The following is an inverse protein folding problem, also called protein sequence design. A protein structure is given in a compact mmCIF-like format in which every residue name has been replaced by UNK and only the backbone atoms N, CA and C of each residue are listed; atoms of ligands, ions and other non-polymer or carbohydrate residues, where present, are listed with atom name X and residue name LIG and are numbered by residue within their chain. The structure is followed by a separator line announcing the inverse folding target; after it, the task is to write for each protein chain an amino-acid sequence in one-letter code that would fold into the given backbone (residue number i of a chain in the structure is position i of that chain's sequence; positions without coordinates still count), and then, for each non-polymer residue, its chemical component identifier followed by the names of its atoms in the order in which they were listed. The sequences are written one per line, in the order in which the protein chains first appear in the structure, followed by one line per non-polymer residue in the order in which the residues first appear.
data_IF_606633812957
#
_entry.id   IF_606633812957
#
_cell.length_a   1.000
_cell.length_b   1.000
_cell.length_c   1.000
_cell.angle_alpha   90.00
_cell.angle_beta   90.00
_cell.angle_gamma   90.00
#
_symmetry.space_group_name_H-M   'P 1'
#
loop_
_entity.id
_entity.type
_entity.pdbx_description
1 polymer ?
#
# COMPACT_ATOMS: atom_id res chain seq x y z
N UNK A 1 13.17 -63.77 -8.27
CA UNK A 1 12.19 -62.88 -8.43
C UNK A 1 12.10 -62.45 -7.29
N UNK A 2 12.19 -60.75 -7.26
CA UNK A 2 11.74 -59.86 -7.82
C UNK A 2 10.85 -58.62 -6.98
N UNK A 3 11.14 -57.55 -5.87
CA UNK A 3 11.03 -57.09 -5.00
C UNK A 3 9.62 -56.90 -4.84
N UNK A 4 8.76 -56.75 -3.51
CA UNK A 4 8.07 -56.03 -2.80
C UNK A 4 7.80 -54.56 -2.82
N UNK A 5 7.49 -53.71 -3.84
CA UNK A 5 7.48 -52.14 -3.64
C UNK A 5 6.21 -51.63 -2.68
N UNK A 6 7.23 -50.87 -1.34
CA UNK A 6 5.89 -50.05 -0.48
C UNK A 6 5.82 -48.76 -1.20
N UNK A 7 4.32 -48.60 -1.50
CA UNK A 7 3.95 -47.10 -1.50
C UNK A 7 3.81 -46.34 -0.39
N UNK A 8 4.74 -45.42 0.40
CA UNK A 8 4.13 -44.66 1.09
C UNK A 8 3.89 -43.75 0.56
N UNK A 9 2.49 -43.31 0.78
CA UNK A 9 1.90 -41.91 0.56
C UNK A 9 2.33 -40.50 1.14
N UNK A 10 3.40 -40.12 1.15
CA UNK A 10 3.91 -38.50 2.07
C UNK A 10 2.79 -37.85 0.97
N UNK A 11 1.92 -37.27 2.32
CA UNK A 11 0.69 -35.76 2.25
C UNK A 11 2.01 -34.30 2.51
N UNK A 12 2.52 -33.87 1.76
CA UNK A 12 2.97 -32.98 1.93
C UNK A 12 2.06 -31.54 2.03
N UNK A 13 1.15 -31.52 2.61
CA UNK A 13 0.28 -30.27 3.33
C UNK A 13 1.41 -29.07 3.59
N UNK A 14 1.27 -28.54 2.44
CA UNK A 14 2.00 -26.82 2.26
C UNK A 14 1.81 -26.24 3.50
N UNK A 15 2.67 -26.25 3.98
CA UNK A 15 2.54 -25.12 5.46
C UNK A 15 2.46 -23.69 4.54
N UNK A 16 1.72 -22.84 4.15
CA UNK A 16 1.52 -21.35 3.90
C UNK A 16 1.66 -20.91 5.48
N UNK A 17 3.46 -20.39 5.17
CA UNK A 17 3.29 -19.51 6.44
C UNK A 17 3.43 -18.10 5.87
N UNK A 18 2.21 -17.75 6.09
CA UNK A 18 1.70 -16.34 6.11
C UNK A 18 2.88 -15.40 6.47
N UNK A 19 3.72 -14.84 5.80
CA UNK A 19 4.73 -13.37 5.62
C UNK A 19 3.77 -12.43 6.76
N UNK A 20 4.84 -12.68 7.81
CA UNK A 20 4.39 -11.26 8.85
C UNK A 20 3.71 -9.94 7.78
N UNK A 21 2.59 -10.10 8.45
CA UNK A 21 2.23 -8.35 7.16
C UNK A 21 3.21 -7.13 7.43
N UNK A 22 3.68 -6.43 6.67
CA UNK A 22 4.78 -5.24 6.97
C UNK A 22 3.91 -4.11 7.87
N UNK A 23 4.25 -4.17 8.91
CA UNK A 23 4.23 -3.22 9.97
C UNK A 23 3.68 -1.45 9.00
N UNK A 24 4.73 -1.09 8.29
CA UNK A 24 4.87 0.05 6.69
C UNK A 24 5.29 -0.42 6.02
N UNK A 25 5.08 0.24 4.69
CA UNK A 25 5.94 0.03 3.72
C UNK A 25 5.53 1.32 2.81
N UNK A 26 6.25 0.78 1.58
CA UNK A 26 6.23 2.29 0.84
C UNK A 26 5.67 1.78 -0.28
N UNK A 27 5.28 2.60 -1.39
CA UNK A 27 4.55 2.48 -2.65
C UNK A 27 5.46 2.40 -3.96
N UNK A 28 5.79 2.02 -4.96
CA UNK A 28 6.77 1.92 -6.06
C UNK A 28 5.37 1.82 -7.29
N UNK A 29 5.81 2.49 -8.44
CA UNK A 29 5.16 2.46 -9.55
C UNK A 29 5.81 1.33 -10.24
N UNK A 30 5.37 0.38 -10.69
CA UNK A 30 5.24 -0.54 -11.58
C UNK A 30 4.48 -0.38 -12.94
N UNK A 31 5.47 0.32 -13.71
CA UNK A 31 5.65 0.48 -15.49
C UNK A 31 6.81 0.30 -15.86
N UNK A 32 6.93 -0.81 -16.79
CA UNK A 32 8.08 -0.50 -17.36
C UNK A 32 8.81 -0.08 -18.66
N UNK A 33 9.43 0.63 -19.10
CA UNK A 33 9.80 1.27 -20.29
C UNK A 33 9.32 2.67 -20.04
N UNK A 34 8.88 3.18 -18.69
CA UNK A 34 8.49 4.51 -18.57
C UNK A 34 9.45 5.18 -17.68
N UNK A 35 9.51 6.08 -17.75
CA UNK A 35 10.77 7.95 -16.78
C UNK A 35 9.99 7.19 -15.43
N UNK A 36 8.78 6.65 -14.95
CA UNK A 36 8.49 6.62 -13.27
C UNK A 36 8.45 5.58 -13.00
N UNK A 37 9.12 4.32 -13.91
CA UNK A 37 9.37 2.66 -13.51
C UNK A 37 10.43 2.41 -12.39
N UNK A 38 9.86 2.05 -11.03
CA UNK A 38 10.34 1.74 -9.93
C UNK A 38 10.59 3.75 -8.98
N UNK A 39 9.90 4.38 -9.55
CA UNK A 39 9.69 5.94 -8.35
C UNK A 39 8.87 5.63 -7.28
N UNK A 40 9.43 6.39 -6.33
CA UNK A 40 9.08 5.50 -4.91
C UNK A 40 7.35 6.62 -5.40
N UNK A 41 5.90 6.25 -4.66
CA UNK A 41 4.64 7.54 -4.03
C UNK A 41 5.25 8.41 -3.16
N UNK A 42 4.93 9.83 -3.83
CA UNK A 42 4.72 10.38 -2.76
C UNK A 42 3.70 11.15 -2.23
N UNK A 43 3.16 11.84 -0.90
CA UNK A 43 1.99 12.63 -0.69
C UNK A 43 2.04 13.86 -0.50
N UNK A 44 1.37 14.77 -1.71
CA UNK A 44 1.20 15.80 -1.29
C UNK A 44 -0.01 16.55 -1.72
N UNK A 45 -0.48 17.42 -1.14
CA UNK A 45 -1.42 18.20 -1.35
C UNK A 45 -2.79 17.50 -1.80
N UNK A 46 -2.60 16.86 -0.96
CA UNK A 46 -4.36 15.89 -0.75
C UNK A 46 -4.16 14.69 -2.09
N UNK A 47 -2.87 14.15 -2.72
CA UNK A 47 -3.00 13.10 -3.56
C UNK A 47 -1.71 12.25 -3.34
N UNK A 48 -1.19 11.70 -4.58
CA UNK A 48 -0.32 10.67 -5.07
C UNK A 48 0.34 10.98 -6.06
N UNK A 49 1.31 11.38 -5.82
CA UNK A 49 2.31 11.98 -7.14
C UNK A 49 3.72 10.92 -7.03
N UNK A 50 4.03 11.09 -8.17
CA UNK A 50 5.30 10.26 -9.11
C UNK A 50 6.57 11.53 -9.59
N UNK A 51 7.49 10.84 -8.85
CA UNK A 51 8.34 11.83 -9.60
C UNK A 51 8.39 13.53 -8.73
N UNK A 52 8.44 13.56 -7.66
CA UNK A 52 8.11 14.69 -6.97
C UNK A 52 9.28 15.18 -6.45
N UNK A 53 9.67 16.56 -6.95
CA UNK A 53 11.30 17.23 -6.94
C UNK A 53 11.28 17.15 -5.14
N UNK A 54 12.94 17.09 -5.00
CA UNK A 54 13.41 16.58 -3.36
C UNK A 54 12.79 17.90 -2.28
N UNK A 55 12.39 17.35 -1.55
CA UNK A 55 11.39 18.62 -0.42
C UNK A 55 10.12 19.34 -0.98
N UNK A 56 9.65 18.98 -1.69
CA UNK A 56 7.96 18.97 -2.50
C UNK A 56 7.52 18.69 -1.77
N UNK A 57 7.47 17.53 -0.90
CA UNK A 57 6.23 16.56 -1.01
C UNK A 57 5.69 17.43 0.40
N UNK A 58 6.32 18.66 1.05
CA UNK A 58 5.35 19.06 2.06
C UNK A 58 5.11 18.56 3.51
N UNK A 59 5.27 16.69 3.30
CA UNK A 59 4.51 16.23 4.61
C UNK A 59 5.62 16.65 5.40
N UNK A 60 4.92 16.93 6.69
CA UNK A 60 5.47 17.11 8.08
C UNK A 60 5.50 15.98 8.56
N UNK A 61 6.29 15.02 9.14
CA UNK A 61 7.03 13.72 9.89
C UNK A 61 6.87 14.25 10.79
N UNK A 62 6.56 13.22 12.27
CA UNK A 62 6.84 13.88 13.41
C UNK A 62 8.13 14.26 13.80
N UNK A 63 8.94 13.39 13.31
CA UNK A 63 10.34 13.69 13.53
C UNK A 63 11.29 15.12 12.51
N UNK A 64 9.92 16.13 12.00
CA UNK A 64 10.67 16.80 10.87
C UNK A 64 11.65 16.67 10.32
N UNK A 65 11.86 15.09 9.87
CA UNK A 65 12.99 14.58 8.70
C UNK A 65 11.86 14.81 7.13
N UNK A 66 12.46 15.33 6.61
CA UNK A 66 11.72 15.13 5.36
C UNK A 66 12.40 14.34 4.61
N UNK A 67 11.26 13.23 4.25
CA UNK A 67 11.06 12.15 3.30
C UNK A 67 10.76 12.48 1.57
N UNK A 68 11.49 11.66 1.05
CA UNK A 68 10.79 12.27 -0.40
C UNK A 68 9.84 11.05 -0.86
N UNK A 69 9.25 10.24 -0.03
CA UNK A 69 8.29 9.32 -0.35
C UNK A 69 7.22 8.79 0.68
N UNK A 70 6.03 8.35 0.09
CA UNK A 70 5.21 8.68 1.46
C UNK A 70 5.05 6.97 2.18
N UNK A 71 5.04 6.94 3.22
CA UNK A 71 4.71 5.60 4.20
C UNK A 71 3.43 5.36 4.28
N UNK A 72 3.06 4.17 4.25
CA UNK A 72 2.06 3.86 4.60
C UNK A 72 1.69 2.49 5.34
N UNK A 73 0.29 1.93 5.62
CA UNK A 73 0.11 0.83 6.51
C UNK A 73 -1.31 0.56 6.33
N UNK A 74 -1.75 -0.89 6.31
CA UNK A 74 -2.86 -1.30 6.59
C UNK A 74 -3.53 -1.25 7.60
N UNK A 75 -4.55 -0.65 7.98
CA UNK A 75 -5.51 -0.56 9.25
C UNK A 75 -6.29 -2.21 9.25
N UNK A 76 -6.91 -2.12 10.37
CA UNK A 76 -7.34 -3.53 11.23
C UNK A 76 -9.06 -3.65 10.33
N UNK A 77 -9.40 -2.46 9.75
CA UNK A 77 -10.47 -2.02 8.62
C UNK A 77 -9.83 -2.73 7.34
N UNK A 78 -8.55 -2.92 6.40
CA UNK A 78 -8.46 -3.02 5.45
C UNK A 78 -8.52 -1.85 4.60
N UNK A 79 -8.04 -0.91 5.31
CA UNK A 79 -7.79 0.32 4.50
C UNK A 79 -6.13 0.88 4.96
N UNK A 80 -5.96 1.83 3.38
CA UNK A 80 -4.72 2.19 3.26
C UNK A 80 -4.88 3.38 4.07
N UNK A 81 -3.76 3.50 4.87
CA UNK A 81 -3.30 4.72 5.67
C UNK A 81 -1.99 5.53 6.27
N UNK A 82 -1.86 6.96 5.94
CA UNK A 82 -0.48 7.32 5.67
C UNK A 82 -0.14 6.92 6.98
N UNK A 83 1.17 6.63 7.42
CA UNK A 83 1.66 6.70 8.46
C UNK A 83 2.16 8.04 9.23
N UNK A 84 1.53 8.17 10.51
CA UNK A 84 1.92 9.19 10.94
C UNK A 84 1.87 8.76 12.31
N UNK A 85 2.77 9.28 13.49
CA UNK A 85 3.01 9.13 14.88
C UNK A 85 1.65 9.74 15.98
N UNK A 86 0.96 10.41 15.29
CA UNK A 86 -0.05 11.15 16.14
C UNK A 86 -1.37 10.84 15.97
N UNK A 87 -2.17 10.60 16.24
CA UNK A 87 -3.66 10.52 16.71
C UNK A 87 -4.68 10.82 15.26
N UNK A 88 -4.45 11.77 14.21
CA UNK A 88 -4.82 11.91 13.23
C UNK A 88 -4.51 11.24 12.61
N UNK A 89 -5.36 10.73 11.46
CA UNK A 89 -5.22 9.27 10.61
C UNK A 89 -5.60 9.90 9.51
N UNK A 90 -4.55 10.35 7.94
CA UNK A 90 -4.73 10.26 6.73
C UNK A 90 -5.33 9.03 5.90
N UNK A 91 -6.19 8.61 5.69
CA UNK A 91 -7.28 7.35 4.90
C UNK A 91 -6.56 7.95 3.39
N UNK A 92 -6.41 6.81 2.36
CA UNK A 92 -6.77 6.91 1.52
C UNK A 92 -7.69 6.36 0.53
N UNK A 93 -8.22 7.23 -0.54
CA UNK A 93 -9.73 6.85 -1.38
C UNK A 93 -9.47 6.52 -2.83
N UNK A 94 -10.38 5.83 -3.18
CA UNK A 94 -10.35 6.39 -4.71
C UNK A 94 -11.36 6.80 -4.73
N UNK A 95 -11.98 7.64 -6.07
CA UNK A 95 -13.40 8.57 -6.09
C UNK A 95 -14.22 7.51 -7.48
N UNK A 96 -14.96 6.70 -6.97
CA UNK A 96 -15.81 5.81 -8.05
C UNK A 96 -16.26 7.02 -9.20
N UNK A 97 -16.81 7.73 -8.85
CA UNK A 97 -17.69 8.71 -9.35
C UNK A 97 -17.16 8.67 -11.02
N UNK A 98 -17.75 9.02 -11.99
CA UNK A 98 -17.43 9.71 -13.06
C UNK A 98 -16.32 10.77 -13.62
N UNK A 99 -16.53 11.76 -12.47
CA UNK A 99 -16.18 12.90 -12.15
C UNK A 99 -14.81 13.00 -11.91
N UNK A 100 -14.63 12.08 -10.92
CA UNK A 100 -13.35 11.87 -10.07
C UNK A 100 -12.65 10.64 -11.26
N UNK A 101 -12.73 10.01 -11.68
CA UNK A 101 -12.32 9.06 -13.17
C UNK A 101 -11.14 7.85 -12.11
N UNK A 102 -12.27 7.64 -10.89
CA UNK A 102 -11.04 6.74 -10.24
C UNK A 102 -9.65 7.35 -9.81
N UNK A 103 -9.78 8.78 -9.62
CA UNK A 103 -8.58 8.76 -8.83
C UNK A 103 -7.96 8.52 -7.33
N UNK A 104 -6.70 8.02 -7.38
CA UNK A 104 -6.57 7.73 -5.98
C UNK A 104 -5.51 9.05 -4.86
N UNK A 105 -6.68 8.98 -3.91
CA UNK A 105 -6.26 10.41 -3.19
C UNK A 105 -6.51 10.30 -1.64
N UNK A 106 -5.92 11.29 -0.96
CA UNK A 106 -5.66 10.60 0.62
C UNK A 106 -6.66 12.11 1.29
N UNK A 107 -7.43 11.99 2.33
CA UNK A 107 -7.96 12.89 3.50
C UNK A 107 -7.50 12.73 4.88
N UNK A 108 -8.13 13.85 5.82
CA UNK A 108 -8.40 13.62 7.18
C UNK A 108 -9.39 12.87 7.52
N UNK A 109 -9.73 11.94 8.61
CA UNK A 109 -11.08 11.09 8.51
C UNK A 109 -12.14 12.17 7.97
N UNK A 110 -13.54 11.97 7.72
CA UNK A 110 -14.58 12.11 7.79
C UNK A 110 -14.86 13.28 6.27
N UNK A 111 -13.70 13.74 5.77
CA UNK A 111 -13.90 14.40 4.37
C UNK A 111 -13.40 14.10 3.14
N UNK A 112 -14.37 12.73 3.36
CA UNK A 112 -14.85 12.20 1.70
C UNK A 112 -15.90 12.39 0.84
N UNK A 113 -15.16 12.39 -0.23
CA UNK A 113 -16.70 12.50 -1.42
C UNK A 113 -17.69 11.77 -1.19
N UNK A 114 -19.00 11.50 -2.00
CA UNK A 114 -19.34 10.86 -1.36
C UNK A 114 -19.85 9.27 -2.36
N UNK A 115 -19.20 9.24 -3.68
CA UNK A 115 -18.71 7.74 -4.25
C UNK A 115 -17.32 7.20 -4.11
N UNK A 116 -16.33 7.84 -2.65
CA UNK A 116 -15.38 7.24 -2.13
C UNK A 116 -15.41 6.13 -1.50
N UNK A 117 -13.86 4.76 -2.38
CA UNK A 117 -13.70 3.83 -1.51
C UNK A 117 -13.17 3.53 -0.66
N UNK A 118 -12.94 3.51 0.32
CA UNK A 118 -11.65 3.47 1.27
C UNK A 118 -10.82 2.07 2.05
N UNK A 119 -11.47 1.26 1.32
CA UNK A 119 -11.98 0.00 1.85
C UNK A 119 -11.39 -1.54 1.12
N UNK A 120 -11.33 -2.19 1.82
CA UNK A 120 -10.21 -3.50 0.64
C UNK A 120 -9.16 -3.41 -0.02
N UNK A 121 -8.34 -2.61 0.84
CA UNK A 121 -6.83 -2.91 0.97
C UNK A 121 -6.09 -4.02 1.41
N UNK A 122 -5.36 -4.67 1.13
CA UNK A 122 -4.56 -5.87 1.45
C UNK A 122 -2.66 -5.89 0.67
N UNK A 123 -2.07 -6.35 1.51
CA UNK A 123 -0.55 -6.51 1.01
C UNK A 123 -0.71 -8.11 0.77
N UNK A 124 -0.23 -8.18 0.12
CA UNK A 124 0.39 -10.35 -0.27
C UNK A 124 0.81 -10.62 0.13
N UNK A 125 1.70 -11.68 0.18
CA UNK A 125 3.00 -12.39 1.07
C UNK A 125 3.93 -12.29 -0.13
N UNK A 126 3.75 -11.65 -1.46
CA UNK A 126 4.53 -11.37 -2.17
C UNK A 126 5.31 -9.50 -2.43
N UNK A 127 4.14 -8.76 -1.80
CA UNK A 127 4.57 -7.94 -0.89
C UNK A 127 3.59 -6.95 -2.62
#
# INVERSE_FOLDING_TARGET
MQFKTLFTASLLSGLTVAAPEPKTFGLVALRSGSPFHLSSVSASESGFSLLLPKGKQGAKCADNKKEDFATFRISKDKKLVLYHKGKEQQIAYTDRSGMGQGVLQYTGQKNYPRNAETEGWKVDKDG
#
